data_IF_060458675722
#
_entry.id   IF_060458675722
#
_cell.length_a   1.000
_cell.length_b   1.000
_cell.length_c   1.000
_cell.angle_alpha   90.00
_cell.angle_beta   90.00
_cell.angle_gamma   90.00
#
_symmetry.space_group_name_H-M   'P 1'
#
loop_
_entity.id
_entity.type
_entity.pdbx_description
1 polymer ?
#
# COMPACT_ATOMS: atom_id res chain seq x y z
N UNK A 1 3.78 -13.25 -19.87
CA UNK A 1 4.53 -13.73 -19.06
C UNK A 1 3.85 -12.70 -18.35
N UNK A 2 3.45 -12.98 -17.17
CA UNK A 2 2.89 -11.96 -16.08
C UNK A 2 3.30 -11.41 -15.37
N UNK A 3 3.18 -9.87 -15.63
CA UNK A 3 4.18 -8.63 -15.28
C UNK A 3 3.93 -8.76 -13.37
N UNK A 4 5.32 -8.59 -12.79
CA UNK A 4 5.14 -9.03 -11.35
C UNK A 4 4.26 -7.66 -10.72
N UNK A 5 4.17 -7.58 -9.69
CA UNK A 5 3.31 -6.74 -8.92
C UNK A 5 4.71 -5.44 -8.85
N UNK A 6 4.05 -4.39 -9.28
CA UNK A 6 4.83 -3.32 -8.31
C UNK A 6 5.32 -3.04 -6.93
N UNK A 7 6.50 -2.75 -6.91
CA UNK A 7 7.36 -3.10 -5.31
C UNK A 7 6.29 -2.16 -4.26
N UNK A 8 6.12 -0.85 -4.80
CA UNK A 8 5.14 0.04 -3.74
C UNK A 8 3.39 -0.64 -3.64
N UNK A 9 3.21 -1.72 -4.20
CA UNK A 9 1.44 -2.42 -4.10
C UNK A 9 1.84 -3.32 -2.69
N UNK A 10 2.91 -4.40 -2.89
CA UNK A 10 3.64 -4.83 -1.23
C UNK A 10 3.69 -4.18 0.17
N UNK A 11 4.50 -3.05 -0.56
CA UNK A 11 4.59 -2.23 0.73
C UNK A 11 3.67 -1.47 1.46
N UNK A 12 2.87 -1.07 0.68
CA UNK A 12 1.39 -0.56 0.90
C UNK A 12 0.66 -1.60 1.56
N UNK A 13 0.46 -2.57 0.83
CA UNK A 13 -0.43 -4.10 1.45
C UNK A 13 0.27 -4.48 2.57
N UNK A 14 1.15 -4.08 2.99
CA UNK A 14 2.56 -4.97 4.07
C UNK A 14 1.40 -4.16 5.22
N UNK A 15 1.89 -3.09 5.25
CA UNK A 15 1.64 -1.61 6.57
C UNK A 15 0.62 -1.54 6.48
N UNK A 16 -0.54 -1.53 5.32
CA UNK A 16 -2.04 -1.73 6.14
C UNK A 16 -2.51 -2.70 6.54
N UNK A 17 -2.00 -4.30 6.59
CA UNK A 17 -1.89 -4.93 7.12
C UNK A 17 -1.42 -5.38 8.75
N UNK A 18 -0.46 -4.55 9.15
CA UNK A 18 0.65 -4.42 10.14
C UNK A 18 -0.43 -3.34 11.13
N UNK A 19 -0.96 -2.36 10.88
CA UNK A 19 -1.86 -0.98 11.02
C UNK A 19 -3.38 -1.18 11.17
N UNK A 20 -4.03 -2.06 10.67
CA UNK A 20 -5.07 -2.51 10.33
C UNK A 20 -6.27 -1.21 9.81
N UNK A 21 -4.94 0.15 9.21
CA UNK A 21 -5.49 1.25 8.85
C UNK A 21 -5.07 2.05 7.38
N UNK A 22 -5.84 1.84 6.67
CA UNK A 22 -4.75 3.30 5.30
C UNK A 22 -4.42 4.41 6.35
N UNK A 23 -5.12 4.99 6.53
CA UNK A 23 -4.66 6.50 7.34
C UNK A 23 -3.26 6.38 8.48
N UNK A 24 -3.10 5.17 9.19
CA UNK A 24 -2.12 4.80 9.94
C UNK A 24 -0.57 3.82 8.70
N UNK A 25 -0.99 3.65 7.97
CA UNK A 25 -0.10 3.20 6.93
C UNK A 25 0.08 4.35 6.02
N UNK A 26 -0.69 5.41 5.67
CA UNK A 26 -0.11 6.23 5.00
C UNK A 26 0.77 7.49 6.16
N UNK A 27 0.17 6.81 7.33
CA UNK A 27 1.19 8.34 7.75
C UNK A 27 2.57 7.74 7.90
N UNK A 28 2.95 6.20 8.12
CA UNK A 28 4.54 5.62 8.09
C UNK A 28 4.94 5.34 7.06
N UNK A 29 4.51 5.79 5.55
CA UNK A 29 4.73 5.49 4.08
C UNK A 29 5.23 6.90 3.64
N UNK A 30 4.61 7.71 4.55
CA UNK A 30 4.88 9.69 4.01
C UNK A 30 3.90 9.54 2.44
N UNK A 31 2.74 9.48 2.91
CA UNK A 31 2.00 9.35 1.64
C UNK A 31 0.78 9.61 1.73
N UNK A 32 -0.33 10.01 1.12
CA UNK A 32 -1.84 10.03 1.22
C UNK A 32 -2.60 8.87 1.58
N UNK A 33 -3.65 9.01 2.51
CA UNK A 33 -4.51 7.02 2.68
C UNK A 33 -5.19 6.73 1.16
N UNK A 34 -5.55 7.67 0.24
CA UNK A 34 -5.60 7.85 -1.08
C UNK A 34 -4.75 6.86 -2.21
N UNK A 35 -3.33 7.38 -1.83
CA UNK A 35 -2.35 6.34 -2.47
C UNK A 35 -1.99 5.49 -1.74
N UNK A 36 -2.38 5.09 -0.64
CA UNK A 36 -2.36 3.37 -0.20
C UNK A 36 -3.07 2.49 -0.63
N UNK A 37 -4.78 2.40 -0.97
CA UNK A 37 -5.71 1.98 -1.35
C UNK A 37 -5.34 1.89 -3.54
N UNK A 38 -4.69 2.84 -3.78
CA UNK A 38 -4.48 2.99 -5.11
C UNK A 38 -3.09 2.32 -5.38
N UNK A 39 -2.29 1.91 -4.49
CA UNK A 39 -1.18 0.77 -4.75
C UNK A 39 -1.13 -0.42 -4.22
N UNK A 40 -2.19 -0.82 -3.25
CA UNK A 40 -2.64 -1.96 -3.50
C UNK A 40 -3.80 -2.38 -4.10
N UNK A 41 -4.58 -1.39 -5.08
CA UNK A 41 -5.29 -2.24 -6.19
C UNK A 41 -4.58 -2.29 -7.56
N UNK A 42 -3.12 -2.29 -7.31
CA UNK A 42 -1.95 -2.66 -8.64
C UNK A 42 -1.45 -4.08 -8.35
N UNK A 43 -1.75 -4.51 -6.90
CA UNK A 43 -1.63 -5.88 -6.47
C UNK A 43 -2.46 -6.98 -7.29
#
# INVERSE_FOLDING_TARGET
>A
MTPYPPLKALVAFDAAMRTGSFSLAAAELFVTPGAVGQQIQKL
#
